data_IF_807669228315
#
_entry.id   IF_807669228315
#
_cell.length_a   1.000
_cell.length_b   1.000
_cell.length_c   1.000
_cell.angle_alpha   90.00
_cell.angle_beta   90.00
_cell.angle_gamma   90.00
#
_symmetry.space_group_name_H-M   'P 1'
#
loop_
_entity.id
_entity.type
_entity.pdbx_description
1 polymer ?
#
# COMPACT_ATOMS: atom_id res chain seq x y z
N UNK A 1 -8.69 -15.05 -20.71
CA UNK A 1 -8.06 -15.54 -19.47
C UNK A 1 -8.75 -16.27 -18.42
N UNK A 2 -9.42 -16.87 -18.44
CA UNK A 2 -10.50 -16.78 -17.36
C UNK A 2 -9.55 -17.60 -16.19
N UNK A 3 -10.58 -16.98 -14.69
CA UNK A 3 -9.69 -17.01 -13.59
C UNK A 3 -10.17 -18.63 -12.99
N UNK A 4 -8.71 -18.61 -12.31
CA UNK A 4 -8.54 -20.09 -11.92
C UNK A 4 -9.10 -20.18 -10.27
N UNK A 5 -10.48 -20.55 -10.20
CA UNK A 5 -10.79 -20.47 -8.94
C UNK A 5 -10.64 -21.87 -8.03
N UNK A 6 -9.54 -21.30 -6.97
CA UNK A 6 -8.75 -22.49 -5.83
C UNK A 6 -9.92 -22.74 -5.22
N UNK A 7 -9.94 -23.82 -4.45
CA UNK A 7 -10.27 -24.44 -2.89
C UNK A 7 -9.55 -23.71 -1.79
N UNK A 8 -10.43 -23.40 -0.96
CA UNK A 8 -9.29 -22.58 0.45
C UNK A 8 -8.42 -23.64 0.28
N UNK A 9 -8.42 -25.23 1.07
CA UNK A 9 -7.76 -25.99 0.94
C UNK A 9 -6.43 -26.06 0.13
N UNK A 10 -6.62 -25.78 -1.22
CA UNK A 10 -5.68 -25.27 -2.37
C UNK A 10 -4.67 -24.11 -2.01
N UNK A 11 -5.35 -23.03 -1.87
CA UNK A 11 -4.82 -21.87 -1.05
C UNK A 11 -3.89 -21.97 0.05
N UNK A 12 -4.62 -22.70 1.14
CA UNK A 12 -3.55 -22.78 2.27
C UNK A 12 -2.18 -23.75 1.79
N UNK A 13 -2.21 -24.92 1.14
CA UNK A 13 -1.14 -25.88 0.62
C UNK A 13 -0.20 -24.95 -0.09
N UNK A 14 -0.67 -23.74 -1.00
CA UNK A 14 0.14 -23.42 -2.38
C UNK A 14 0.98 -22.33 -0.73
N UNK A 15 0.54 -21.58 -0.11
CA UNK A 15 0.83 -20.73 0.69
C UNK A 15 2.15 -21.75 1.65
N UNK A 16 2.31 -22.86 2.33
CA UNK A 16 3.06 -24.11 3.14
C UNK A 16 4.04 -24.10 1.93
N UNK A 17 3.67 -24.02 0.25
CA UNK A 17 4.83 -24.57 -0.70
C UNK A 17 5.55 -23.21 -0.74
N UNK A 18 4.55 -22.18 -0.77
CA UNK A 18 5.38 -20.86 -0.74
C UNK A 18 6.45 -20.64 0.28
N UNK A 19 6.44 -20.87 1.67
CA UNK A 19 7.47 -20.73 2.36
C UNK A 19 8.45 -21.87 2.42
N UNK A 20 9.03 -22.90 1.67
CA UNK A 20 9.56 -24.13 1.42
C UNK A 20 9.09 -24.96 0.82
N UNK A 21 9.99 -26.36 0.29
CA UNK A 21 9.20 -27.54 -0.57
C UNK A 21 8.96 -28.44 0.67
N UNK A 22 7.35 -29.06 0.12
CA UNK A 22 6.92 -30.07 1.04
C UNK A 22 7.35 -31.35 0.58
N UNK A 23 7.03 -32.40 1.29
CA UNK A 23 7.69 -34.09 0.98
C UNK A 23 6.31 -34.65 0.44
N UNK A 24 6.39 -35.15 -0.70
CA UNK A 24 5.10 -35.63 -1.07
C UNK A 24 4.36 -36.55 -0.07
N UNK A 25 5.05 -37.26 0.83
CA UNK A 25 3.90 -37.61 1.51
C UNK A 25 2.94 -37.02 2.73
N UNK A 26 3.50 -35.71 2.65
CA UNK A 26 2.83 -34.64 3.31
C UNK A 26 1.57 -34.19 3.25
N UNK A 27 1.53 -34.36 1.99
CA UNK A 27 0.37 -33.93 0.41
C UNK A 27 -0.61 -34.89 0.53
N UNK A 28 -2.21 -34.32 0.54
CA UNK A 28 -3.19 -35.30 0.02
C UNK A 28 -2.63 -35.50 -1.31
N UNK A 29 -3.04 -36.46 -1.92
CA UNK A 29 -2.50 -37.14 -3.53
C UNK A 29 -3.77 -36.15 -4.26
N UNK A 30 -5.12 -36.19 -4.09
CA UNK A 30 -5.76 -35.44 -5.44
C UNK A 30 -5.18 -34.02 -5.16
N UNK A 31 -4.80 -33.19 -4.01
CA UNK A 31 -4.58 -32.12 -3.84
C UNK A 31 -2.98 -32.04 -4.98
N UNK A 32 -2.41 -32.71 -4.85
CA UNK A 32 -1.25 -32.54 -5.24
C UNK A 32 -1.36 -32.64 -7.14
N UNK A 33 -2.53 -33.41 -7.23
CA UNK A 33 -2.27 -33.88 -8.97
C UNK A 33 -3.26 -32.61 -9.35
N UNK A 34 -4.34 -32.02 -8.88
CA UNK A 34 -5.10 -30.80 -8.94
C UNK A 34 -4.10 -29.53 -9.41
N UNK A 35 -3.24 -29.20 -8.32
CA UNK A 35 -2.51 -28.41 -8.21
C UNK A 35 -1.11 -28.53 -9.49
N UNK A 36 -0.59 -29.69 -9.54
CA UNK A 36 0.03 -29.82 -10.98
C UNK A 36 -0.91 -29.79 -12.05
N UNK A 37 -1.54 -30.27 -12.08
CA UNK A 37 -2.38 -30.20 -13.43
C UNK A 37 -2.58 -28.64 -13.66
N UNK A 38 -3.07 -27.93 -12.95
CA UNK A 38 -2.84 -26.69 -13.29
C UNK A 38 -1.42 -26.10 -13.14
N UNK A 39 -0.54 -26.52 -13.32
CA UNK A 39 0.58 -26.08 -13.71
C UNK A 39 1.34 -25.32 -12.20
N UNK A 40 0.80 -24.89 -10.95
CA UNK A 40 0.49 -24.23 -9.73
C UNK A 40 2.13 -24.83 -8.89
N UNK A 41 1.81 -26.22 -9.30
CA UNK A 41 3.26 -27.01 -8.24
C UNK A 41 3.97 -27.86 -9.19
N UNK A 42 4.97 -28.35 -9.47
CA UNK A 42 5.96 -29.02 -9.45
C UNK A 42 6.25 -30.24 -8.76
N UNK A 43 6.18 -31.47 -8.97
CA UNK A 43 6.84 -33.28 -8.54
C UNK A 43 8.44 -32.75 -8.66
N UNK A 44 9.29 -32.59 -7.49
CA UNK A 44 10.90 -32.63 -8.10
C UNK A 44 11.04 -33.89 -6.57
N UNK A 45 11.77 -35.23 -7.35
CA UNK A 45 12.63 -36.13 -6.67
C UNK A 45 12.06 -36.22 -4.88
N UNK A 46 11.06 -36.77 -4.66
CA UNK A 46 10.63 -37.13 -3.34
C UNK A 46 9.92 -35.76 -2.46
N UNK A 47 9.96 -34.13 -3.14
CA UNK A 47 9.36 -33.32 -3.14
C UNK A 47 8.66 -32.07 -4.09
N UNK A 48 7.39 -31.97 -3.68
CA UNK A 48 6.39 -30.33 -4.23
C UNK A 48 7.03 -29.29 -3.81
N UNK A 49 6.70 -28.18 -5.11
CA UNK A 49 8.04 -27.37 -5.16
C UNK A 49 6.55 -26.44 -5.45
N UNK A 50 6.81 -25.01 -5.38
CA UNK A 50 5.62 -23.71 -5.92
C UNK A 50 6.21 -23.63 -7.27
N UNK A 51 5.54 -23.70 -8.42
CA UNK A 51 6.06 -23.21 -9.74
C UNK A 51 5.76 -21.29 -9.83
N UNK A 52 6.40 -20.24 -10.33
CA UNK A 52 5.95 -19.13 -10.35
C UNK A 52 4.69 -18.79 -10.84
N UNK A 53 3.98 -19.77 -11.81
CA UNK A 53 2.38 -19.51 -11.72
C UNK A 53 1.32 -19.54 -10.53
N UNK A 54 1.85 -20.61 -9.71
CA UNK A 54 1.46 -20.99 -8.64
C UNK A 54 1.47 -19.46 -7.11
N UNK A 55 3.01 -18.92 -7.23
CA UNK A 55 3.02 -18.00 -6.69
C UNK A 55 2.54 -16.67 -6.82
N UNK A 56 2.17 -16.81 -8.19
CA UNK A 56 1.28 -15.23 -8.44
C UNK A 56 -0.45 -15.66 -8.26
N UNK A 57 -0.76 -16.94 -8.64
CA UNK A 57 -1.72 -17.32 -8.05
C UNK A 57 -2.17 -17.17 -6.83
N UNK A 58 -1.40 -17.09 -5.63
CA UNK A 58 -1.36 -17.72 -4.47
C UNK A 58 -1.48 -16.40 -3.92
N UNK A 59 -0.78 -15.33 -4.55
CA UNK A 59 -0.56 -13.93 -4.38
C UNK A 59 -2.09 -13.13 -4.66
N UNK A 60 -2.33 -13.33 -5.57
CA UNK A 60 -3.54 -12.67 -6.08
C UNK A 60 -4.68 -13.43 -5.36
N UNK A 61 -4.72 -14.44 -5.10
CA UNK A 61 -5.71 -14.85 -3.76
C UNK A 61 -6.24 -14.41 -2.44
N UNK A 62 -4.32 -14.47 -2.37
CA UNK A 62 -4.37 -13.65 -0.93
C UNK A 62 -4.79 -12.78 -0.32
N UNK A 63 -4.31 -11.54 -1.43
CA UNK A 63 -4.61 -9.95 -1.58
C UNK A 63 -6.26 -10.00 -2.07
N UNK A 64 -6.83 -10.34 -2.79
CA UNK A 64 -8.04 -10.49 -3.21
C UNK A 64 -9.26 -10.65 -2.01
N UNK A 65 -8.61 -10.73 -0.67
CA UNK A 65 -9.58 -11.04 0.13
C UNK A 65 -9.40 -9.81 1.49
N UNK A 66 -8.36 -9.41 1.22
CA UNK A 66 -8.00 -7.89 2.00
C UNK A 66 -9.24 -6.61 1.66
N UNK A 67 -10.02 -6.65 3.01
CA UNK A 67 -10.66 -5.32 2.62
C UNK A 67 -9.70 -3.82 1.93
N UNK A 68 -10.21 -3.06 1.21
CA UNK A 68 -9.70 -2.58 0.42
C UNK A 68 -9.26 -1.39 1.82
N UNK A 69 -9.83 -1.46 2.74
CA UNK A 69 -10.10 -0.44 4.04
C UNK A 69 -8.85 -0.60 5.15
N UNK A 70 -8.68 -2.05 4.89
CA UNK A 70 -7.18 -2.65 6.20
C UNK A 70 -5.84 -2.56 5.11
N UNK A 71 -5.96 -2.48 4.20
CA UNK A 71 -4.77 -2.12 3.35
C UNK A 71 -4.33 -0.70 3.94
N UNK A 72 -4.60 0.33 3.89
CA UNK A 72 -4.56 2.02 4.07
C UNK A 72 -4.13 1.89 5.43
N UNK A 73 -5.09 0.83 6.35
CA UNK A 73 -4.51 1.20 7.90
C UNK A 73 -2.95 0.37 8.45
N UNK A 74 -3.12 -0.46 7.50
CA UNK A 74 -1.31 -1.53 7.76
C UNK A 74 -0.45 -0.42 7.25
N UNK A 75 -0.26 0.00 5.90
CA UNK A 75 0.20 0.81 4.88
C UNK A 75 0.80 2.18 6.09
N UNK A 76 -0.47 2.58 6.70
CA UNK A 76 -0.30 4.05 7.76
C UNK A 76 0.79 3.68 8.70
N UNK A 77 0.41 2.36 9.53
CA UNK A 77 1.21 1.70 10.94
C UNK A 77 2.62 1.15 10.35
N UNK A 78 3.29 1.33 9.18
CA UNK A 78 4.23 1.14 8.70
C UNK A 78 5.90 1.91 8.84
N UNK A 79 6.80 1.24 9.71
CA UNK A 79 7.66 2.51 10.27
C UNK A 79 8.17 3.32 9.29
N UNK A 80 8.00 2.62 7.71
CA UNK A 80 8.77 3.20 6.41
C UNK A 80 7.93 4.34 5.81
N UNK A 81 6.81 4.39 6.35
CA UNK A 81 5.76 4.93 5.71
C UNK A 81 5.39 6.20 6.34
N UNK A 82 5.77 6.09 7.93
CA UNK A 82 5.37 7.06 8.60
C UNK A 82 6.77 8.14 9.06
N UNK A 83 7.66 7.44 7.83
CA UNK A 83 8.96 8.37 7.89
C UNK A 83 8.82 9.08 6.56
N UNK A 84 8.07 8.72 5.39
CA UNK A 84 7.66 9.45 4.54
C UNK A 84 6.98 10.43 4.87
N UNK A 85 5.66 10.28 5.21
CA UNK A 85 5.01 11.20 5.63
C UNK A 85 5.50 12.41 6.90
N UNK A 86 6.73 11.72 8.06
CA UNK A 86 6.98 12.94 8.43
C UNK A 86 7.82 13.86 7.78
N UNK A 87 8.65 13.41 6.59
CA UNK A 87 9.37 14.26 5.75
C UNK A 87 8.03 15.24 5.09
N UNK A 88 6.88 14.79 4.48
CA UNK A 88 6.02 15.99 3.67
C UNK A 88 5.76 17.00 4.26
N UNK A 89 5.19 16.35 5.98
CA UNK A 89 4.82 17.65 7.18
C UNK A 89 6.12 18.52 7.40
N UNK A 90 7.31 18.15 7.32
CA UNK A 90 7.84 19.31 7.77
C UNK A 90 8.36 19.88 6.83
N UNK A 91 8.37 19.78 5.16
CA UNK A 91 8.20 20.33 3.96
C UNK A 91 7.39 21.48 3.85
N UNK A 92 5.98 20.66 3.83
CA UNK A 92 5.04 21.62 3.94
C UNK A 92 4.80 22.54 5.08
N UNK A 93 4.96 22.51 6.46
CA UNK A 93 5.32 23.18 7.51
C UNK A 93 6.19 24.82 6.95
N UNK A 94 7.61 24.12 6.42
CA UNK A 94 8.64 25.00 5.93
C UNK A 94 7.93 25.89 4.71
N UNK A 95 7.11 25.46 3.98
CA UNK A 95 6.45 26.21 2.67
C UNK A 95 5.15 27.01 3.19
N UNK A 96 4.42 26.26 4.21
CA UNK A 96 2.89 27.10 5.10
C UNK A 96 3.57 28.50 5.59
N UNK A 97 5.04 28.23 6.69
CA UNK A 97 5.25 29.22 7.36
C UNK A 97 6.02 30.77 6.28
N UNK A 98 6.82 30.12 5.09
CA UNK A 98 6.96 31.53 4.44
C UNK A 98 5.54 31.55 3.56
N UNK A 99 4.80 31.11 2.85
CA UNK A 99 3.44 31.63 2.68
C UNK A 99 2.78 32.45 3.76
N UNK A 100 2.78 32.34 5.06
CA UNK A 100 2.33 33.03 5.90
C UNK A 100 2.74 34.31 6.27
N UNK A 101 4.37 34.32 6.34
CA UNK A 101 4.95 35.43 6.41
C UNK A 101 5.16 36.40 5.18
N UNK A 102 4.72 35.84 3.80
CA UNK A 102 4.52 36.44 3.15
C UNK A 102 3.29 37.33 3.28
N UNK A 103 2.33 36.71 3.16
CA UNK A 103 0.85 37.05 3.90
C UNK A 103 0.91 38.38 5.12
N UNK A 104 1.52 37.89 6.07
CA UNK A 104 1.14 38.96 6.99
C UNK A 104 1.91 40.46 6.21
N UNK A 105 2.96 40.07 5.87
CA UNK A 105 3.94 41.62 5.10
C UNK A 105 2.82 41.98 4.23
N UNK A 106 2.13 41.46 3.80
CA UNK A 106 0.95 42.08 2.45
C UNK A 106 -0.78 42.18 3.31
N UNK A 107 -0.61 42.16 4.34
CA UNK A 107 -1.67 42.67 5.25
C UNK A 107 -1.30 44.01 6.12
N UNK A 108 0.25 43.87 6.11
CA UNK A 108 0.91 44.90 7.02
C UNK A 108 1.02 46.38 6.30
N UNK A 109 1.03 45.96 4.93
CA UNK A 109 1.39 46.80 3.60
C UNK A 109 -0.23 47.39 3.33
N UNK A 110 -1.16 46.51 3.20
CA UNK A 110 -2.54 46.94 3.13
C UNK A 110 -3.35 48.20 4.21
N UNK A 111 -3.04 47.55 5.59
CA UNK A 111 -3.51 48.41 6.84
C UNK A 111 -2.71 49.85 7.09
N UNK A 112 -1.30 50.00 6.39
CA UNK A 112 -0.37 51.14 6.16
C UNK A 112 -1.44 52.02 5.10
N UNK A 113 -1.62 51.30 3.86
CA UNK A 113 -2.10 52.48 2.83
C UNK A 113 -3.33 52.80 3.21
N UNK A 114 -4.63 52.20 3.81
CA UNK A 114 -5.29 52.48 4.07
C UNK A 114 -5.32 53.55 5.59
N UNK A 115 -4.37 53.62 6.17
CA UNK A 115 -4.31 54.59 7.47
C UNK A 115 -3.89 55.99 6.75
N UNK A 116 -2.84 55.82 5.70
CA UNK A 116 -2.64 57.14 4.98
C UNK A 116 -3.84 57.58 3.98
N UNK A 117 -4.67 56.86 3.20
CA UNK A 117 -6.14 57.76 2.90
C UNK A 117 -7.45 57.60 3.77
N UNK A 118 -7.13 57.63 4.72
CA UNK A 118 -7.88 58.17 5.72
C UNK A 118 -7.80 59.46 6.22
N UNK A 119 -6.65 60.12 6.51
CA UNK A 119 -5.95 61.55 7.10
C UNK A 119 -6.52 62.52 5.94
N UNK A 120 -6.95 62.53 4.62
CA UNK A 120 -7.05 63.40 3.52
C UNK A 120 -8.86 63.84 3.52
N UNK A 121 -9.66 63.32 4.29
CA UNK A 121 -10.98 63.85 4.44
C UNK A 121 -11.40 64.00 5.29
N UNK A 122 -10.90 64.93 6.03
CA UNK A 122 -11.73 66.20 6.87
C UNK A 122 -10.96 67.60 6.73
N UNK A 123 -11.89 68.22 5.76
CA UNK A 123 -12.02 69.92 5.83
C UNK A 123 -12.97 70.25 4.87
N UNK A 124 -14.15 70.32 5.29
CA UNK A 124 -15.85 71.16 5.53
C UNK A 124 -15.80 71.57 6.44
#
# INVERSE_FOLDING_TARGET
MSRIKLRNGDIALLGQLYQGPLELGDIPNDALERLTALGLARKVLGSCKITRTGQLTFHRQSFAKAPRRRVVQVTQRHPVFLQKQRWRRLFNWAHLSKFLKLRSARDTRMWRAARYSRGVTRSH
#
